data_IF_489240854397
#
_entry.id   IF_489240854397
#
_cell.length_a   1.000
_cell.length_b   1.000
_cell.length_c   1.000
_cell.angle_alpha   90.00
_cell.angle_beta   90.00
_cell.angle_gamma   90.00
#
_symmetry.space_group_name_H-M   'P 1'
#
loop_
_entity.id
_entity.type
_entity.pdbx_description
1 polymer ?
#
# COMPACT_ATOMS: atom_id res chain seq x y z
N UNK A 1 -6.18 23.70 -17.49
CA UNK A 1 -6.40 22.83 -16.48
C UNK A 1 -5.20 22.41 -16.17
N UNK A 2 -5.16 22.27 -14.74
CA UNK A 2 -3.90 22.46 -14.24
C UNK A 2 -4.42 20.65 -13.98
N UNK A 3 -3.38 19.70 -14.57
CA UNK A 3 -3.39 18.43 -14.17
C UNK A 3 -2.02 18.39 -12.73
N UNK A 4 -3.42 17.72 -11.68
CA UNK A 4 -2.49 17.92 -10.66
C UNK A 4 -2.03 16.23 -10.98
N UNK A 5 -0.77 15.30 -10.68
CA UNK A 5 -0.18 14.14 -10.35
C UNK A 5 -1.75 13.80 -9.74
N UNK A 6 -2.13 12.47 -9.87
CA UNK A 6 -2.46 11.33 -9.03
C UNK A 6 -1.71 11.31 -7.62
N UNK A 7 -1.25 12.07 -6.92
CA UNK A 7 -1.04 12.07 -5.57
C UNK A 7 -1.83 11.15 -4.39
N UNK A 8 -1.30 9.85 -4.24
CA UNK A 8 -1.78 9.30 -3.19
C UNK A 8 -1.67 10.57 -1.79
N UNK A 9 -2.61 10.20 -1.44
CA UNK A 9 -2.77 11.14 0.64
C UNK A 9 -3.17 10.10 1.62
N UNK A 10 -3.07 10.43 2.77
CA UNK A 10 -3.57 9.90 3.36
C UNK A 10 -4.56 10.76 4.73
N UNK A 11 -5.79 10.57 4.69
CA UNK A 11 -6.80 11.58 5.24
C UNK A 11 -7.55 10.91 6.60
N UNK A 12 -7.44 11.79 7.82
CA UNK A 12 -8.63 11.26 8.77
C UNK A 12 -9.84 10.83 8.30
N UNK A 13 -10.13 9.86 9.13
CA UNK A 13 -11.58 9.42 9.11
C UNK A 13 -12.20 9.46 10.23
N UNK A 14 -13.12 9.55 10.63
CA UNK A 14 -14.19 8.92 11.84
C UNK A 14 -13.78 7.96 12.91
N UNK A 15 -13.68 6.74 12.05
CA UNK A 15 -13.45 5.20 12.25
C UNK A 15 -11.64 4.87 12.08
N UNK A 16 -11.49 6.07 11.44
CA UNK A 16 -9.67 5.71 11.56
C UNK A 16 -8.76 6.30 10.34
N UNK A 17 -8.24 5.79 9.32
CA UNK A 17 -7.44 6.55 8.57
C UNK A 17 -7.51 6.09 6.72
N UNK A 18 -7.57 6.85 5.69
CA UNK A 18 -8.22 6.55 4.48
C UNK A 18 -7.16 6.86 3.64
N UNK A 19 -6.32 5.86 2.63
CA UNK A 19 -5.56 6.09 1.42
C UNK A 19 -6.33 6.40 0.51
N UNK A 20 -6.66 8.22 -0.12
CA UNK A 20 -7.09 8.21 -1.24
C UNK A 20 -6.15 8.28 -2.32
N UNK A 21 -6.28 7.69 -3.72
CA UNK A 21 -5.86 8.18 -4.73
C UNK A 21 -6.61 7.29 -6.01
N UNK A 22 -6.57 9.10 -6.99
CA UNK A 22 -7.83 8.90 -7.97
C UNK A 22 -9.00 9.24 -7.60
N UNK A 23 -10.00 8.06 -7.71
CA UNK A 23 -11.09 7.78 -7.42
C UNK A 23 -11.12 6.47 -6.21
N UNK A 24 -10.30 6.50 -5.89
CA UNK A 24 -9.94 4.82 -4.88
C UNK A 24 -9.93 5.59 -3.19
N UNK A 25 -10.69 5.14 -2.67
CA UNK A 25 -10.29 5.41 -1.38
C UNK A 25 -10.57 3.93 -0.25
N UNK A 26 -9.10 3.39 0.11
CA UNK A 26 -9.36 2.44 0.98
C UNK A 26 -8.68 2.81 2.52
N UNK A 27 -10.06 2.53 3.33
CA UNK A 27 -10.06 2.83 4.76
C UNK A 27 -9.12 1.20 5.68
N UNK A 28 -8.84 1.90 6.64
CA UNK A 28 -8.08 1.26 7.35
C UNK A 28 -8.25 1.77 9.13
N UNK A 29 -8.15 0.64 9.98
CA UNK A 29 -7.97 1.60 11.39
C UNK A 29 -6.59 2.25 11.57
N UNK A 30 -7.16 2.99 12.72
CA UNK A 30 -5.36 4.42 13.05
C UNK A 30 -4.06 3.28 13.10
N UNK A 31 -4.25 2.20 13.79
CA UNK A 31 -3.15 1.54 13.74
C UNK A 31 -2.11 1.57 12.08
N UNK A 32 -2.72 1.74 11.31
CA UNK A 32 -2.45 1.56 9.62
C UNK A 32 -1.87 3.21 9.42
N UNK A 33 -1.68 3.65 10.09
CA UNK A 33 -1.71 4.86 9.56
C UNK A 33 0.02 5.24 8.94
N UNK A 34 0.68 4.71 9.51
CA UNK A 34 2.00 4.89 9.39
C UNK A 34 2.49 4.29 7.68
N UNK A 35 1.66 3.03 7.84
CA UNK A 35 1.98 1.80 6.39
C UNK A 35 1.03 2.30 5.47
N UNK A 36 0.11 3.21 5.49
CA UNK A 36 -0.53 4.29 4.59
C UNK A 36 0.34 4.87 4.06
N UNK A 37 0.89 5.67 5.12
CA UNK A 37 2.00 7.00 4.75
C UNK A 37 2.94 6.89 4.01
N UNK A 38 3.61 5.76 4.77
CA UNK A 38 4.55 5.14 3.67
C UNK A 38 4.20 4.73 1.99
N UNK A 39 3.00 3.89 2.13
CA UNK A 39 2.52 3.20 0.86
C UNK A 39 2.41 5.15 -0.29
N UNK A 40 1.66 5.92 0.63
CA UNK A 40 1.78 7.15 0.16
C UNK A 40 2.79 8.07 -0.52
N UNK A 41 3.93 7.62 -0.03
CA UNK A 41 5.10 8.11 -0.73
C UNK A 41 5.78 7.29 -1.73
N UNK A 42 5.31 6.01 -1.34
CA UNK A 42 6.64 5.10 -1.97
C UNK A 42 6.47 4.89 -3.68
N UNK A 43 7.19 5.24 -4.38
CA UNK A 43 7.22 5.42 -5.89
C UNK A 43 8.37 4.06 -6.42
N UNK A 44 8.63 3.40 -5.62
CA UNK A 44 9.53 2.04 -5.97
C UNK A 44 8.97 0.59 -5.17
N UNK A 45 9.27 -0.39 -5.81
CA UNK A 45 8.92 -1.52 -5.20
C UNK A 45 8.99 -1.97 -3.83
N UNK A 46 8.83 -2.46 -3.12
CA UNK A 46 8.44 -2.33 -2.16
C UNK A 46 8.38 -3.98 -0.79
N UNK A 47 8.57 -4.57 -0.44
CA UNK A 47 8.06 -6.00 0.58
C UNK A 47 7.19 -5.46 1.42
N UNK A 48 5.91 -5.96 1.69
CA UNK A 48 4.86 -6.21 2.37
C UNK A 48 5.62 -6.31 4.05
N UNK A 49 6.80 -6.88 4.63
CA UNK A 49 7.04 -7.06 5.72
C UNK A 49 7.77 -5.34 5.97
N UNK A 50 8.06 -4.66 4.67
CA UNK A 50 8.90 -3.12 4.99
C UNK A 50 7.65 -2.07 5.82
N UNK A 51 6.25 -2.47 5.73
CA UNK A 51 5.00 -1.65 6.15
C UNK A 51 5.38 -1.49 7.38
N UNK A 52 5.46 0.31 7.84
CA UNK A 52 5.67 -0.08 9.35
C UNK A 52 4.77 0.01 9.88
N UNK A 53 4.75 0.18 11.22
CA UNK A 53 3.59 0.31 12.39
C UNK A 53 2.45 -1.11 12.68
N UNK A 54 2.91 -2.10 12.03
CA UNK A 54 1.36 -3.20 11.68
C UNK A 54 3.09 -4.41 11.93
N UNK A 55 2.01 -5.36 12.37
CA UNK A 55 2.31 -7.08 12.88
C UNK A 55 2.27 -7.56 11.22
N UNK A 56 2.84 -8.31 11.22
CA UNK A 56 3.18 -9.73 10.16
C UNK A 56 1.64 -9.88 9.24
N UNK A 57 0.92 -10.13 10.19
CA UNK A 57 -0.67 -10.45 10.39
C UNK A 57 -1.28 -9.04 9.52
N UNK A 58 -1.20 -8.06 10.12
CA UNK A 58 -1.61 -7.24 9.59
C UNK A 58 -1.14 -6.44 8.53
N UNK A 59 0.26 -6.45 8.13
CA UNK A 59 0.87 -6.27 6.48
C UNK A 59 0.77 -6.98 5.67
N UNK A 60 0.20 -8.26 6.10
CA UNK A 60 -0.34 -9.30 4.86
C UNK A 60 -1.65 -9.28 4.34
N UNK A 61 -2.86 -8.96 5.34
CA UNK A 61 -3.76 -8.43 5.33
C UNK A 61 -4.47 -7.40 4.40
N UNK A 62 -3.34 -6.27 5.16
CA UNK A 62 -3.44 -4.83 4.30
C UNK A 62 -2.53 -4.96 2.76
N UNK A 63 -1.41 -5.75 2.47
CA UNK A 63 -1.22 -5.49 1.44
C UNK A 63 -2.02 -6.68 0.25
N UNK A 64 -3.25 -7.48 0.82
CA UNK A 64 -3.73 -8.37 0.39
C UNK A 64 -4.62 -7.60 -0.15
N UNK A 65 -5.96 -6.55 0.43
CA UNK A 65 -6.28 -5.69 0.09
C UNK A 65 -6.26 -4.93 -0.77
N UNK A 66 -5.25 -3.87 -0.58
CA UNK A 66 -4.63 -2.96 -1.53
C UNK A 66 -4.33 -4.11 -2.81
N UNK A 67 -4.13 -4.97 -3.19
CA UNK A 67 -4.08 -5.69 -4.45
C UNK A 67 -5.31 -5.92 -5.08
N UNK A 68 -6.21 -6.89 -4.18
CA UNK A 68 -7.53 -6.35 -4.88
C UNK A 68 -8.35 -5.50 -4.95
N UNK A 69 -8.21 -4.34 -4.19
CA UNK A 69 -8.78 -3.15 -4.71
C UNK A 69 -8.15 -2.72 -5.94
N UNK A 70 -6.99 -3.10 -6.59
CA UNK A 70 -6.11 -2.85 -7.75
C UNK A 70 -5.46 -1.47 -7.69
N UNK A 71 -4.83 -1.29 -6.04
CA UNK A 71 -4.07 0.21 -5.29
C UNK A 71 -2.34 -0.74 -5.79
N UNK A 72 -2.18 -1.91 -5.36
CA UNK A 72 -0.66 -1.96 -5.76
C UNK A 72 -1.08 -3.57 -6.65
N UNK A 73 0.04 -3.79 -7.39
CA UNK A 73 0.68 -5.00 -8.20
C UNK A 73 1.59 -5.93 -7.66
N UNK A 74 1.50 -7.13 -7.78
CA UNK A 74 2.14 -8.11 -7.28
C UNK A 74 3.23 -8.33 -8.20
N UNK A 75 4.82 -7.67 -8.44
CA UNK A 75 5.83 -7.93 -9.11
C UNK A 75 5.67 -9.32 -9.06
N UNK A 76 6.14 -9.98 -10.49
CA UNK A 76 6.54 -11.52 -10.78
C UNK A 76 8.05 -11.48 -9.66
N UNK A 77 8.24 -12.49 -8.89
CA UNK A 77 9.49 -12.54 -8.79
C UNK A 77 10.48 -12.68 -9.95
N UNK A 78 11.40 -11.96 -10.04
CA UNK A 78 12.49 -11.68 -11.70
C UNK A 78 13.01 -12.78 -11.66
N UNK A 79 13.58 -13.37 -13.31
CA UNK A 79 14.27 -14.47 -13.25
C UNK A 79 15.62 -14.42 -12.86
N UNK A 80 15.98 -14.72 -11.68
CA UNK A 80 17.06 -14.57 -10.98
C UNK A 80 16.63 -15.67 -9.53
N UNK A 81 15.76 -16.19 -9.86
CA UNK A 81 15.72 -17.55 -9.07
C UNK A 81 15.23 -18.63 -9.13
N UNK A 82 16.04 -19.15 -10.48
CA UNK A 82 16.00 -20.45 -10.78
C UNK A 82 16.38 -21.58 -9.68
N UNK A 83 16.72 -22.10 -9.09
CA UNK A 83 17.06 -23.03 -8.14
C UNK A 83 17.73 -24.45 -9.36
N UNK A 84 18.86 -24.23 -9.57
CA UNK A 84 20.31 -24.96 -10.15
C UNK A 84 19.48 -26.88 -10.16
N UNK A 85 19.63 -27.36 -11.21
CA UNK A 85 18.90 -28.15 -10.98
C UNK A 85 20.45 -29.25 -11.20
#
# INVERSE_FOLDING_TARGET
MKYQPLYSRVTDTPDGVALNFAQLEIKAAPDHEDALQFLSKSTEPFRVCELPGLSAEQQTELARSLIMAGFLVRLPVGPGSEPDT
#
